data_IF_153576505720
#
_entry.id   IF_153576505720
#
_cell.length_a   1.000
_cell.length_b   1.000
_cell.length_c   1.000
_cell.angle_alpha   90.00
_cell.angle_beta   90.00
_cell.angle_gamma   90.00
#
_symmetry.space_group_name_H-M   'P 1'
#
loop_
_entity.id
_entity.type
_entity.pdbx_description
1 polymer ?
#
# COMPACT_ATOMS: atom_id res chain seq x y z
N UNK A 1 55.83 -11.74 25.61
CA UNK A 1 56.35 -10.26 25.37
C UNK A 1 55.45 -9.83 24.23
N UNK A 2 54.84 -8.80 24.60
CA UNK A 2 53.57 -7.67 24.07
C UNK A 2 53.72 -7.41 22.65
N UNK A 3 52.66 -7.44 21.68
CA UNK A 3 52.51 -6.46 20.55
C UNK A 3 51.89 -5.59 20.65
N UNK A 4 52.14 -4.71 21.07
CA UNK A 4 51.46 -3.71 21.44
C UNK A 4 52.37 -2.18 21.51
N UNK A 5 53.38 -2.04 20.69
CA UNK A 5 54.08 -0.74 20.51
C UNK A 5 54.89 -0.67 19.22
N UNK A 6 54.66 -0.65 18.11
CA UNK A 6 55.41 0.17 16.70
C UNK A 6 54.15 1.06 16.07
N UNK A 7 53.42 2.08 17.10
CA UNK A 7 53.23 3.18 15.72
C UNK A 7 54.96 3.96 15.55
N UNK A 8 54.40 4.73 14.90
CA UNK A 8 55.26 6.17 14.64
C UNK A 8 56.92 6.04 13.88
N UNK A 9 56.89 6.06 12.57
CA UNK A 9 58.03 7.06 11.60
C UNK A 9 57.86 6.70 10.37
N UNK A 10 56.98 7.59 9.36
CA UNK A 10 57.29 9.16 8.97
C UNK A 10 56.30 9.11 8.42
N UNK A 11 56.00 10.70 8.19
CA UNK A 11 55.40 11.50 7.83
C UNK A 11 55.83 12.20 5.99
N UNK A 12 54.54 12.61 5.08
CA UNK A 12 54.98 13.06 4.10
C UNK A 12 55.02 13.14 2.79
N UNK A 13 54.86 13.10 1.98
CA UNK A 13 54.65 14.09 0.98
C UNK A 13 52.98 13.99 0.12
N UNK A 14 53.06 15.87 0.05
CA UNK A 14 51.61 16.30 0.16
C UNK A 14 51.51 16.86 -1.50
N UNK A 15 50.22 15.90 -2.32
CA UNK A 15 49.96 16.58 -3.22
C UNK A 15 48.10 16.73 -3.00
N UNK A 16 47.49 17.59 -2.66
CA UNK A 16 47.03 18.47 -3.25
C UNK A 16 46.38 18.76 -4.19
N UNK A 17 44.79 18.71 -3.64
CA UNK A 17 43.50 19.00 -4.26
C UNK A 17 42.42 18.74 -3.70
N UNK A 18 41.77 19.66 -3.02
CA UNK A 18 40.62 20.82 -2.56
C UNK A 18 39.46 19.75 -1.63
N UNK A 19 39.62 20.02 -0.36
CA UNK A 19 39.15 19.78 0.75
C UNK A 19 37.59 20.51 0.40
N UNK A 20 36.64 20.11 -0.37
CA UNK A 20 35.16 20.57 -0.14
C UNK A 20 34.66 19.95 1.51
N UNK A 21 34.58 20.55 2.13
CA UNK A 21 34.25 20.07 3.18
C UNK A 21 32.60 20.84 3.64
N UNK A 22 31.51 19.65 3.45
CA UNK A 22 30.08 19.98 4.16
C UNK A 22 30.14 19.96 5.41
N UNK A 23 29.69 20.52 6.32
CA UNK A 23 28.92 19.96 7.91
C UNK A 23 27.77 18.60 7.31
N UNK A 24 27.60 18.08 7.71
CA UNK A 24 26.08 17.48 8.26
C UNK A 24 25.65 17.90 9.59
N UNK A 25 24.66 18.11 9.55
CA UNK A 25 23.82 18.67 11.06
C UNK A 25 23.20 17.34 10.90
N UNK A 26 23.47 16.59 12.18
CA UNK A 26 22.97 15.49 12.66
C UNK A 26 21.80 15.78 13.31
N UNK A 27 20.70 16.06 12.75
CA UNK A 27 18.97 16.25 13.59
C UNK A 27 18.42 15.65 12.77
N UNK A 28 18.03 14.57 11.53
CA UNK A 28 16.80 13.99 11.19
C UNK A 28 17.21 12.50 11.03
N UNK A 29 16.41 11.68 11.42
CA UNK A 29 16.24 10.36 11.03
C UNK A 29 16.04 10.26 9.85
N UNK A 30 17.14 9.90 8.41
CA UNK A 30 16.22 9.34 7.70
C UNK A 30 16.15 8.35 7.57
N UNK A 31 15.19 8.00 6.18
CA UNK A 31 14.41 6.87 5.69
C UNK A 31 15.23 5.61 5.54
N UNK A 32 15.23 4.33 6.12
CA UNK A 32 15.52 2.81 5.62
C UNK A 32 14.37 3.00 4.13
N UNK A 33 14.86 3.17 2.47
CA UNK A 33 14.85 3.07 1.51
C UNK A 33 15.21 3.72 0.24
N UNK A 34 16.38 4.47 0.07
CA UNK A 34 16.97 4.62 -1.14
C UNK A 34 17.72 3.96 -1.32
N UNK A 35 17.43 3.21 -2.60
CA UNK A 35 18.39 2.01 -3.06
C UNK A 35 19.31 3.53 -4.01
N UNK A 36 20.67 3.50 -3.79
CA UNK A 36 21.40 4.25 -4.24
C UNK A 36 22.37 3.76 -5.40
N UNK A 37 22.74 4.02 -6.36
CA UNK A 37 23.81 3.41 -7.52
C UNK A 37 25.34 4.33 -7.11
N UNK A 38 25.89 3.39 -6.47
CA UNK A 38 27.02 3.94 -6.45
C UNK A 38 28.30 4.30 -7.81
N UNK A 39 28.69 5.00 -8.25
CA UNK A 39 29.51 5.14 -9.31
C UNK A 39 30.85 5.36 -8.94
N UNK A 40 31.72 3.84 -9.27
CA UNK A 40 32.83 3.79 -8.70
C UNK A 40 33.99 3.77 -10.40
N UNK A 41 34.95 4.37 -9.97
CA UNK A 41 35.80 4.68 -11.46
C UNK A 41 36.24 3.04 -11.85
N UNK A 42 36.52 3.17 -13.23
CA UNK A 42 36.79 1.94 -14.62
C UNK A 42 37.56 1.25 -13.72
N UNK A 43 38.80 1.91 -13.06
CA UNK A 43 40.47 1.48 -12.46
C UNK A 43 40.19 0.74 -11.62
N UNK A 44 38.68 1.28 -10.56
CA UNK A 44 38.96 1.19 -8.98
C UNK A 44 37.87 -0.49 -9.29
N UNK A 45 36.91 -0.49 -10.06
CA UNK A 45 36.12 -1.62 -10.73
C UNK A 45 37.35 -2.41 -11.13
N UNK A 46 37.65 -2.64 -11.76
CA UNK A 46 39.16 -3.42 -11.99
C UNK A 46 40.02 -3.74 -10.73
N UNK A 47 40.11 -3.07 -10.08
CA UNK A 47 41.12 -3.46 -9.32
C UNK A 47 40.05 -4.60 -7.94
N UNK A 48 38.84 -4.08 -8.02
CA UNK A 48 38.17 -4.74 -7.06
C UNK A 48 37.79 -6.52 -7.51
N UNK A 49 37.77 -6.29 -9.43
CA UNK A 49 37.15 -7.63 -9.77
C UNK A 49 38.32 -8.48 -9.38
N UNK A 50 39.69 -7.83 -9.81
CA UNK A 50 40.84 -9.06 -9.27
C UNK A 50 41.40 -9.12 -8.31
N UNK A 51 40.80 -8.07 -7.31
CA UNK A 51 41.17 -8.79 -6.10
C UNK A 51 39.81 -10.12 -5.38
N UNK A 52 38.83 -9.88 -6.05
CA UNK A 52 37.77 -10.58 -5.72
C UNK A 52 37.99 -12.46 -6.40
N UNK A 53 38.48 -12.25 -7.92
CA UNK A 53 38.97 -13.23 -8.20
C UNK A 53 40.16 -14.02 -7.58
N UNK A 54 40.97 -13.30 -7.26
CA UNK A 54 42.21 -13.86 -6.12
C UNK A 54 41.83 -14.24 -4.89
N UNK A 55 40.43 -14.17 -4.38
CA UNK A 55 39.69 -14.92 -3.26
C UNK A 55 38.55 -16.08 -3.43
N UNK A 56 39.13 -16.45 -5.23
CA UNK A 56 38.10 -17.55 -5.36
C UNK A 56 36.53 -17.04 -5.72
N UNK A 57 36.50 -16.00 -5.99
CA UNK A 57 34.81 -15.39 -6.52
C UNK A 57 34.77 -15.21 -7.81
N UNK A 58 34.32 -15.96 -8.68
CA UNK A 58 33.74 -16.14 -9.84
C UNK A 58 32.86 -16.85 -10.76
N UNK A 59 32.74 -16.85 -11.63
CA UNK A 59 32.74 -15.96 -12.69
C UNK A 59 32.30 -14.38 -12.65
N UNK A 60 33.23 -13.10 -12.64
CA UNK A 60 32.61 -11.79 -12.49
C UNK A 60 32.62 -11.26 -14.05
N UNK A 61 31.39 -10.41 -14.43
CA UNK A 61 31.56 -9.89 -15.68
C UNK A 61 30.89 -8.49 -15.47
N UNK A 62 31.78 -7.40 -16.74
CA UNK A 62 31.04 -6.57 -16.81
C UNK A 62 30.39 -6.23 -17.61
N UNK A 63 29.02 -4.99 -17.33
CA UNK A 63 28.32 -4.94 -18.16
C UNK A 63 28.21 -3.16 -18.63
N UNK A 64 28.21 -2.80 -19.43
CA UNK A 64 28.27 -1.58 -19.79
C UNK A 64 26.81 -1.15 -20.06
N UNK A 65 26.39 -0.17 -19.47
CA UNK A 65 24.73 0.60 -19.55
C UNK A 65 24.91 2.26 -19.96
N UNK A 66 24.13 2.67 -20.50
CA UNK A 66 23.83 4.30 -20.70
C UNK A 66 24.15 4.75 -19.39
N UNK A 67 25.07 4.93 -19.23
CA UNK A 67 25.97 6.28 -18.36
C UNK A 67 26.63 5.91 -16.72
N UNK A 68 27.14 4.23 -17.03
CA UNK A 68 28.20 3.53 -16.44
C UNK A 68 28.71 1.50 -16.74
N UNK A 69 29.75 1.46 -15.52
CA UNK A 69 30.27 0.20 -15.58
C UNK A 69 30.00 -0.18 -14.70
N UNK A 70 28.91 -1.40 -15.12
CA UNK A 70 28.69 -2.69 -13.68
C UNK A 70 29.31 -3.58 -13.60
N UNK A 71 29.93 -3.89 -12.56
CA UNK A 71 30.46 -5.24 -11.95
C UNK A 71 29.45 -6.50 -11.50
N UNK A 72 29.07 -7.55 -12.40
CA UNK A 72 28.37 -8.69 -11.71
C UNK A 72 29.08 -9.65 -11.20
N UNK A 73 28.20 -10.21 -9.95
CA UNK A 73 29.26 -11.63 -9.78
C UNK A 73 27.65 -12.53 -10.12
N UNK A 74 28.66 -13.32 -11.44
CA UNK A 74 27.18 -14.69 -11.64
C UNK A 74 26.40 -13.74 -12.39
N UNK A 75 24.69 -14.42 -12.22
CA UNK A 75 23.71 -14.46 -12.60
C UNK A 75 22.70 -13.26 -11.72
N UNK A 76 23.37 -13.01 -10.45
CA UNK A 76 22.74 -12.62 -9.36
C UNK A 76 22.54 -11.53 -9.20
N UNK A 77 22.04 -10.72 -9.03
CA UNK A 77 21.88 -9.06 -8.44
C UNK A 77 21.60 -9.27 -7.28
N UNK A 78 22.34 -8.44 -6.08
CA UNK A 78 22.61 -8.30 -4.94
C UNK A 78 22.19 -6.83 -4.72
N UNK A 79 20.86 -7.05 -4.12
CA UNK A 79 20.27 -5.25 -3.72
C UNK A 79 20.70 -5.47 -1.76
N UNK A 80 21.55 -4.44 -1.37
CA UNK A 80 22.19 -3.68 -0.22
C UNK A 80 21.83 -2.26 -0.51
N UNK A 81 21.47 -1.78 1.30
CA UNK A 81 21.51 -0.14 1.55
C UNK A 81 22.96 0.11 0.62
N UNK A 82 23.15 1.34 -0.09
CA UNK A 82 23.87 1.78 -0.73
C UNK A 82 24.84 2.74 0.08
N UNK A 83 24.40 3.33 0.70
CA UNK A 83 25.24 4.20 2.10
C UNK A 83 25.73 3.10 2.88
N UNK A 84 25.13 1.67 3.06
CA UNK A 84 26.15 0.83 4.14
C UNK A 84 27.23 0.18 3.30
N UNK A 85 26.85 -0.60 1.97
CA UNK A 85 27.83 -0.70 1.13
C UNK A 85 29.41 0.37 0.72
N UNK A 86 28.57 1.56 0.80
CA UNK A 86 29.74 3.25 0.43
C UNK A 86 30.61 3.03 1.55
N UNK A 87 29.84 2.55 2.88
CA UNK A 87 30.80 2.82 4.21
C UNK A 87 31.37 1.61 3.86
N UNK A 88 30.90 0.20 3.93
CA UNK A 88 31.57 -0.68 3.66
C UNK A 88 32.91 -0.84 2.81
N UNK A 89 32.84 -0.21 1.70
CA UNK A 89 33.84 -0.28 0.89
C UNK A 89 35.15 0.78 1.31
N UNK A 90 34.26 1.85 2.01
CA UNK A 90 35.85 2.79 2.39
C UNK A 90 36.44 2.45 3.64
N UNK A 91 35.46 1.28 4.66
CA UNK A 91 35.80 0.66 5.66
C UNK A 91 37.16 -0.65 5.49
N UNK A 92 36.58 -1.33 4.48
CA UNK A 92 37.54 -2.64 4.03
C UNK A 92 38.13 -2.23 3.06
N UNK A 93 38.25 -1.13 2.04
CA UNK A 93 38.96 -1.46 1.10
C UNK A 93 39.79 -0.16 1.07
N UNK A 94 39.31 0.92 2.06
CA UNK A 94 40.18 2.53 1.98
C UNK A 94 39.81 3.74 0.36
N UNK A 95 38.79 3.15 -0.48
CA UNK A 95 38.67 3.36 -1.72
C UNK A 95 37.50 4.56 -1.08
N UNK A 96 37.48 5.87 -1.58
CA UNK A 96 36.71 6.59 -1.08
C UNK A 96 34.96 6.72 -2.32
N UNK A 97 34.33 6.70 -1.79
CA UNK A 97 33.04 6.58 -2.46
C UNK A 97 31.52 7.57 -2.60
N UNK A 98 31.05 8.35 -3.21
CA UNK A 98 30.42 9.42 -3.09
C UNK A 98 29.24 8.78 -3.85
N UNK A 99 28.12 8.46 -3.29
CA UNK A 99 26.78 8.51 -3.79
C UNK A 99 26.59 9.97 -4.68
N UNK A 100 26.30 9.50 -6.05
CA UNK A 100 26.14 11.03 -7.37
C UNK A 100 24.67 10.62 -7.97
N UNK A 101 23.86 9.53 -7.82
CA UNK A 101 22.23 10.26 -8.15
C UNK A 101 21.34 9.23 -6.92
N UNK A 102 20.12 9.92 -7.11
CA UNK A 102 19.07 9.47 -6.66
C UNK A 102 18.25 9.11 -8.14
N UNK A 103 18.62 7.81 -8.18
CA UNK A 103 17.01 7.41 -9.84
C UNK A 103 15.78 6.22 -8.75
N UNK A 104 14.38 6.92 -8.41
CA UNK A 104 13.48 5.84 -8.68
C UNK A 104 12.99 5.18 -9.70
N UNK A 105 13.87 3.98 -9.24
CA UNK A 105 13.05 3.02 -10.32
C UNK A 105 12.22 2.43 -9.69
N UNK A 106 10.87 3.40 -9.62
CA UNK A 106 9.18 2.24 -9.78
C UNK A 106 9.28 1.02 -10.50
N UNK A 107 9.51 0.03 -9.85
CA UNK A 107 9.47 -1.22 -10.63
C UNK A 107 9.36 -2.50 -9.98
N UNK A 108 10.21 -2.45 -9.14
CA UNK A 108 10.74 -4.24 -8.45
C UNK A 108 10.05 -3.96 -7.13
N UNK A 109 8.53 -4.89 -6.83
CA UNK A 109 8.42 -5.30 -5.53
C UNK A 109 8.98 -6.35 -5.53
N UNK A 110 9.79 -6.41 -4.26
CA UNK A 110 10.76 -7.44 -3.97
C UNK A 110 9.56 -8.08 -2.58
N UNK A 111 8.84 -8.24 -3.01
CA UNK A 111 7.81 -9.67 -2.17
C UNK A 111 8.76 -10.92 -2.11
N UNK A 112 9.04 -10.80 -0.72
CA UNK A 112 9.91 -12.05 -0.78
C UNK A 112 9.27 -13.25 -1.03
N UNK A 113 9.34 -14.09 -1.96
CA UNK A 113 9.04 -15.14 -2.83
C UNK A 113 7.98 -15.11 -3.92
N UNK A 114 8.58 -14.21 -4.42
CA UNK A 114 7.56 -13.83 -5.92
C UNK A 114 8.76 -13.66 -7.10
N UNK A 115 8.84 -14.46 -7.01
CA UNK A 115 10.10 -14.05 -8.44
C UNK A 115 9.55 -13.96 -9.82
N UNK A 116 10.02 -12.58 -10.46
CA UNK A 116 9.90 -12.22 -11.48
C UNK A 116 8.55 -10.95 -11.50
N UNK A 117 8.37 -10.28 -12.48
CA UNK A 117 7.05 -9.78 -13.01
C UNK A 117 6.13 -10.36 -12.97
N UNK A 118 4.63 -9.69 -12.18
CA UNK A 118 3.51 -9.83 -11.67
C UNK A 118 3.48 -9.66 -13.29
N UNK A 119 2.43 -10.98 -13.68
CA UNK A 119 1.32 -11.13 -14.89
C UNK A 119 0.79 -10.22 -14.76
N UNK A 120 0.35 -8.78 -16.17
CA UNK A 120 -0.55 -8.28 -16.01
C UNK A 120 -2.08 -8.77 -15.63
N UNK A 121 -3.36 -8.09 -15.41
CA UNK A 121 -4.53 -8.33 -14.90
C UNK A 121 -5.57 -8.01 -16.23
N UNK A 122 -4.98 -6.45 -16.50
CA UNK A 122 -5.79 -5.82 -17.94
C UNK A 122 -4.84 -6.41 -19.07
N UNK A 123 -5.52 -6.55 -19.96
CA UNK A 123 -5.21 -7.00 -21.29
C UNK A 123 -5.69 -5.43 -22.06
N UNK A 124 -4.91 -4.38 -21.64
CA UNK A 124 -5.12 -2.89 -22.51
C UNK A 124 -3.99 -2.73 -23.40
N UNK A 125 -4.61 -3.46 -24.76
CA UNK A 125 -3.23 -2.51 -25.80
C UNK A 125 -2.65 -1.35 -25.36
N UNK A 126 -1.54 -1.57 -25.35
CA UNK A 126 -0.67 0.33 -25.56
C UNK A 126 -1.66 1.33 -25.37
N UNK A 127 -2.21 1.47 -26.66
CA UNK A 127 -2.65 2.13 -27.68
C UNK A 127 -4.14 3.03 -26.97
N UNK A 128 -4.37 2.23 -26.53
CA UNK A 128 -5.55 2.84 -25.78
C UNK A 128 -6.06 3.43 -23.85
N UNK A 129 -4.97 3.35 -23.95
CA UNK A 129 -4.49 4.17 -22.39
C UNK A 129 -4.96 5.41 -22.40
N UNK A 130 -4.16 6.02 -23.60
CA UNK A 130 -4.14 7.61 -24.09
C UNK A 130 -5.47 7.68 -25.17
N UNK A 131 -6.11 6.79 -25.38
CA UNK A 131 -7.16 7.17 -26.54
C UNK A 131 -8.30 6.24 -25.93
N UNK A 132 -8.58 6.60 -25.03
CA UNK A 132 -10.16 6.79 -24.68
C UNK A 132 -10.58 8.14 -24.86
N UNK A 133 -10.94 8.65 -25.97
CA UNK A 133 -11.58 9.95 -25.84
C UNK A 133 -12.22 9.72 -24.50
N UNK A 134 -12.64 10.95 -24.31
CA UNK A 134 -13.51 11.67 -23.17
C UNK A 134 -14.80 12.04 -24.45
N UNK A 135 -14.96 10.50 -24.67
CA UNK A 135 -16.11 10.81 -25.59
C UNK A 135 -17.78 10.74 -24.75
N UNK A 136 -17.70 11.67 -23.86
CA UNK A 136 -19.53 12.08 -23.49
C UNK A 136 -20.01 11.18 -24.03
N UNK A 137 -21.08 10.61 -23.33
CA UNK A 137 -22.27 10.26 -23.55
C UNK A 137 -22.89 11.57 -24.02
N UNK A 138 -23.58 11.72 -25.18
CA UNK A 138 -24.71 12.92 -25.19
C UNK A 138 -24.92 13.53 -24.08
N UNK A 139 -25.44 14.68 -23.45
CA UNK A 139 -25.69 14.93 -22.70
C UNK A 139 -27.24 14.88 -22.15
N UNK A 140 -27.61 14.45 -23.09
CA UNK A 140 -29.30 13.55 -23.48
C UNK A 140 -29.45 12.22 -24.49
N UNK A 141 -28.36 11.04 -23.75
CA UNK A 141 -28.60 9.97 -24.76
C UNK A 141 -29.92 9.25 -23.78
N UNK A 142 -31.20 8.87 -24.69
CA UNK A 142 -32.50 8.46 -24.84
C UNK A 142 -32.56 7.19 -24.50
N UNK A 143 -31.07 6.49 -24.62
CA UNK A 143 -30.76 5.15 -23.88
C UNK A 143 -30.21 4.90 -22.51
N UNK A 144 -29.35 5.92 -22.28
CA UNK A 144 -28.71 5.90 -20.97
C UNK A 144 -29.78 6.92 -19.66
N UNK A 145 -30.72 7.70 -20.62
CA UNK A 145 -31.51 8.26 -19.26
C UNK A 145 -32.82 7.08 -19.15
N UNK A 146 -33.39 6.35 -20.63
CA UNK A 146 -34.49 5.09 -19.95
C UNK A 146 -33.52 4.42 -18.78
N UNK A 147 -32.55 3.91 -18.67
CA UNK A 147 -31.84 2.86 -18.47
C UNK A 147 -31.24 3.77 -16.58
N UNK A 148 -31.33 4.54 -16.57
CA UNK A 148 -31.17 5.62 -15.35
C UNK A 148 -32.47 5.57 -14.08
N UNK A 149 -33.90 5.83 -15.58
CA UNK A 149 -35.37 6.02 -14.97
C UNK A 149 -35.45 4.81 -14.87
N UNK A 150 -35.28 3.28 -15.02
CA UNK A 150 -35.73 1.92 -14.52
C UNK A 150 -35.20 1.83 -13.52
N UNK A 151 -33.51 1.91 -13.74
CA UNK A 151 -32.72 1.57 -12.05
C UNK A 151 -33.80 2.51 -10.72
N UNK A 152 -34.13 3.73 -11.10
CA UNK A 152 -34.74 4.17 -10.46
C UNK A 152 -36.33 4.09 -10.07
N UNK A 153 -36.95 3.15 -10.68
CA UNK A 153 -38.25 2.54 -10.81
C UNK A 153 -38.31 1.24 -9.61
N UNK A 154 -37.19 0.69 -9.21
CA UNK A 154 -37.26 -0.27 -8.41
C UNK A 154 -37.42 -1.76 -9.42
N UNK A 155 -38.09 -1.31 -10.51
CA UNK A 155 -38.26 -2.72 -11.62
C UNK A 155 -37.31 -3.19 -12.11
N UNK A 156 -37.09 -3.99 -11.01
CA UNK A 156 -35.03 -5.04 -11.51
C UNK A 156 -35.21 -5.70 -12.91
N UNK A 157 -36.48 -6.82 -12.82
CA UNK A 157 -37.05 -7.33 -14.02
C UNK A 157 -36.68 -6.16 -15.77
N UNK A 158 -37.38 -5.42 -15.44
CA UNK A 158 -37.30 -4.71 -16.86
C UNK A 158 -35.72 -3.84 -16.83
N UNK A 159 -35.47 -3.79 -16.07
CA UNK A 159 -33.99 -2.59 -15.91
C UNK A 159 -33.06 -3.89 -16.27
N UNK A 160 -33.08 -5.44 -16.23
CA UNK A 160 -32.16 -6.42 -16.51
C UNK A 160 -32.73 -6.56 -17.83
N UNK A 161 -33.64 -6.79 -18.72
CA UNK A 161 -34.27 -7.09 -19.75
C UNK A 161 -33.59 -5.40 -21.04
N UNK A 162 -33.69 -4.70 -20.29
CA UNK A 162 -33.26 -3.18 -21.08
C UNK A 162 -31.49 -3.28 -21.46
N UNK A 163 -30.93 -3.65 -19.96
CA UNK A 163 -29.49 -3.60 -19.68
C UNK A 163 -29.26 -4.99 -21.23
N UNK A 164 -29.51 -6.46 -21.06
CA UNK A 164 -29.12 -7.17 -21.86
C UNK A 164 -29.30 -6.84 -23.50
N UNK A 165 -30.74 -6.11 -23.86
CA UNK A 165 -31.00 -5.85 -24.90
C UNK A 165 -30.36 -4.80 -25.38
N UNK A 166 -29.78 -3.86 -24.51
CA UNK A 166 -28.44 -3.17 -25.09
C UNK A 166 -27.47 -3.86 -25.26
N UNK A 167 -26.84 -4.41 -24.42
CA UNK A 167 -25.19 -5.20 -24.53
C UNK A 167 -25.62 -5.90 -26.26
N UNK A 168 -26.70 -7.09 -26.70
CA UNK A 168 -26.91 -7.54 -27.55
C UNK A 168 -26.76 -7.06 -28.85
N UNK A 169 -27.67 -5.72 -28.90
CA UNK A 169 -28.22 -4.75 -29.85
C UNK A 169 -27.11 -3.87 -30.40
N UNK A 170 -26.01 -3.43 -29.54
CA UNK A 170 -24.89 -2.50 -29.55
C UNK A 170 -23.56 -3.24 -29.92
N UNK A 171 -22.81 -2.04 -30.77
CA UNK A 171 -21.74 -2.84 -31.58
C UNK A 171 -20.48 -2.39 -30.33
N UNK A 172 -19.96 -3.45 -29.93
CA UNK A 172 -18.60 -3.06 -29.38
C UNK A 172 -17.94 -1.56 -29.15
N UNK A 173 -17.99 -0.99 -29.98
CA UNK A 173 -17.21 0.19 -30.13
C UNK A 173 -17.99 1.37 -29.86
N UNK A 174 -19.95 1.24 -29.72
CA UNK A 174 -20.29 1.93 -28.94
C UNK A 174 -20.35 2.21 -27.32
N UNK A 175 -20.27 3.47 -26.68
CA UNK A 175 -20.05 3.54 -25.48
C UNK A 175 -21.06 3.15 -24.76
N UNK A 176 -21.94 3.51 -25.06
CA UNK A 176 -23.87 3.27 -24.34
C UNK A 176 -23.75 1.19 -24.04
N UNK A 177 -23.06 0.87 -25.03
CA UNK A 177 -22.86 -1.07 -24.14
C UNK A 177 -21.83 -0.96 -23.36
N UNK A 178 -20.61 0.23 -23.25
CA UNK A 178 -20.03 0.29 -21.73
C UNK A 178 -20.51 0.23 -20.91
N UNK A 179 -21.36 1.69 -20.88
CA UNK A 179 -22.66 2.03 -19.89
C UNK A 179 -23.30 0.50 -19.35
N UNK A 180 -24.13 -0.09 -20.12
CA UNK A 180 -24.89 -0.82 -19.86
C UNK A 180 -23.99 -2.07 -19.12
N UNK A 181 -23.32 -3.09 -19.91
CA UNK A 181 -22.08 -3.85 -19.44
C UNK A 181 -21.92 -3.87 -18.15
N UNK A 182 -21.38 -2.37 -17.56
CA UNK A 182 -20.99 -1.80 -16.04
C UNK A 182 -22.02 -1.72 -15.29
N UNK A 183 -22.90 -1.50 -15.51
CA UNK A 183 -24.47 -1.70 -14.57
C UNK A 183 -24.71 -3.40 -14.34
N UNK A 184 -24.72 -3.77 -15.53
CA UNK A 184 -24.99 -5.56 -15.47
C UNK A 184 -24.14 -6.15 -14.82
N UNK A 185 -22.65 -6.08 -14.67
CA UNK A 185 -21.56 -6.03 -13.84
C UNK A 185 -22.12 -5.69 -12.12
N UNK A 186 -21.98 -4.58 -11.92
CA UNK A 186 -23.04 -4.10 -10.42
C UNK A 186 -24.31 -4.82 -10.12
N UNK A 187 -24.58 -5.20 -11.10
CA UNK A 187 -25.87 -5.91 -10.50
C UNK A 187 -25.57 -7.47 -10.71
N UNK A 188 -24.82 -7.66 -11.17
CA UNK A 188 -24.61 -8.93 -10.80
C UNK A 188 -23.82 -9.35 -9.14
N UNK A 189 -23.07 -8.15 -8.95
CA UNK A 189 -22.11 -7.70 -8.05
C UNK A 189 -23.12 -7.77 -6.60
N UNK A 190 -24.12 -7.23 -6.51
CA UNK A 190 -25.29 -6.46 -5.90
C UNK A 190 -26.16 -8.22 -4.99
N UNK A 191 -25.82 -9.24 -6.11
CA UNK A 191 -26.46 -10.56 -5.98
C UNK A 191 -25.54 -11.70 -5.53
N UNK A 192 -24.44 -11.00 -5.58
CA UNK A 192 -23.26 -11.79 -5.25
C UNK A 192 -23.05 -13.12 -6.22
N UNK A 193 -23.18 -12.73 -7.72
CA UNK A 193 -22.50 -13.88 -8.63
C UNK A 193 -21.06 -13.00 -9.09
N UNK A 194 -20.29 -13.16 -8.08
CA UNK A 194 -18.58 -12.81 -8.63
C UNK A 194 -18.32 -13.59 -10.17
N UNK A 195 -18.56 -14.36 -10.51
CA UNK A 195 -18.03 -14.82 -11.89
C UNK A 195 -18.79 -14.42 -12.94
N UNK A 196 -20.11 -14.03 -12.80
CA UNK A 196 -20.64 -12.98 -13.81
C UNK A 196 -19.86 -11.99 -13.79
N UNK A 197 -20.35 -10.92 -12.52
CA UNK A 197 -19.78 -9.65 -12.37
C UNK A 197 -18.27 -9.62 -12.88
N UNK A 198 -17.69 -10.36 -12.56
CA UNK A 198 -15.95 -10.71 -13.18
C UNK A 198 -15.89 -10.85 -14.73
N UNK A 199 -16.71 -11.71 -15.16
CA UNK A 199 -17.11 -11.82 -16.86
C UNK A 199 -17.54 -10.35 -17.34
N UNK A 200 -18.50 -9.54 -16.75
CA UNK A 200 -19.58 -8.52 -17.48
C UNK A 200 -18.36 -7.27 -17.08
N UNK A 201 -17.49 -6.88 -16.20
CA UNK A 201 -17.29 -5.58 -15.65
C UNK A 201 -15.37 -5.83 -16.23
N UNK A 202 -14.93 -7.05 -16.40
CA UNK A 202 -13.67 -7.36 -17.12
C UNK A 202 -13.68 -6.84 -18.44
N UNK A 203 -14.86 -7.37 -19.26
CA UNK A 203 -15.13 -6.54 -20.86
C UNK A 203 -14.35 -5.22 -20.37
N UNK A 204 -15.06 -4.56 -20.00
CA UNK A 204 -14.72 -3.26 -19.73
C UNK A 204 -13.81 -2.65 -19.47
N UNK A 205 -13.05 -3.69 -18.02
CA UNK A 205 -11.71 -2.84 -17.69
C UNK A 205 -10.90 -3.54 -18.79
N UNK A 206 -10.82 -4.60 -19.46
CA UNK A 206 -9.82 -4.80 -20.80
C UNK A 206 -9.66 -3.86 -22.11
N UNK A 207 -10.74 -3.23 -22.19
CA UNK A 207 -11.72 -2.25 -23.10
C UNK A 207 -11.34 -2.84 -24.44
N UNK A 208 -12.12 -4.50 -24.07
CA UNK A 208 -12.96 -5.14 -25.25
C UNK A 208 -14.43 -4.37 -25.66
N UNK A 209 -14.73 -3.51 -24.79
CA UNK A 209 -16.26 -2.53 -25.29
C UNK A 209 -15.36 -0.97 -24.84
N UNK A 210 -16.04 -0.41 -26.15
CA UNK A 210 -15.79 1.01 -25.91
C UNK A 210 -16.56 1.18 -24.68
N UNK A 211 -16.10 2.45 -23.51
CA UNK A 211 -16.52 2.70 -22.85
C UNK A 211 -15.99 4.04 -22.06
N UNK A 212 -16.39 5.05 -21.27
CA UNK A 212 -16.06 6.32 -20.80
C UNK A 212 -15.19 5.67 -19.98
N UNK A 213 -13.87 6.70 -19.52
CA UNK A 213 -13.31 6.40 -18.67
C UNK A 213 -13.65 6.43 -17.40
N UNK A 214 -15.06 6.46 -16.40
CA UNK A 214 -15.42 6.89 -15.60
C UNK A 214 -15.95 5.33 -15.49
N UNK A 215 -16.46 5.04 -16.42
CA UNK A 215 -16.94 3.64 -16.02
C UNK A 215 -16.37 2.55 -16.26
N UNK A 216 -14.35 2.61 -17.24
CA UNK A 216 -13.85 1.75 -16.84
C UNK A 216 -13.12 1.55 -16.24
N UNK A 217 -12.63 2.82 -14.98
CA UNK A 217 -12.16 2.57 -13.78
C UNK A 217 -13.23 2.00 -13.03
N UNK A 218 -14.25 2.79 -12.79
CA UNK A 218 -15.07 1.77 -11.59
C UNK A 218 -14.98 0.23 -12.61
N UNK A 219 -15.23 -0.22 -13.51
CA UNK A 219 -14.76 -1.82 -13.56
C UNK A 219 -13.75 -2.25 -13.01
N UNK A 220 -12.33 -1.53 -13.20
CA UNK A 220 -11.60 -1.64 -13.27
C UNK A 220 -10.95 -2.03 -11.22
N UNK A 221 -11.52 -1.12 -10.66
CA UNK A 221 -11.46 -0.95 -9.17
C UNK A 221 -12.76 -2.08 -8.60
N UNK A 222 -13.91 -2.46 -9.26
CA UNK A 222 -14.74 -3.58 -8.53
C UNK A 222 -14.31 -5.14 -8.95
N UNK A 223 -13.17 -5.09 -10.07
CA UNK A 223 -12.61 -6.03 -10.37
C UNK A 223 -11.34 -6.64 -9.86
N UNK A 224 -10.56 -5.32 -9.13
CA UNK A 224 -9.73 -5.74 -7.93
C UNK A 224 -10.46 -6.09 -6.55
N UNK A 225 -11.95 -5.56 -6.27
CA UNK A 225 -12.37 -5.67 -5.22
C UNK A 225 -12.79 -7.31 -5.04
N UNK A 226 -13.28 -7.27 -6.16
CA UNK A 226 -14.19 -9.42 -6.20
C UNK A 226 -12.86 -10.07 -6.67
N UNK A 227 -11.50 -9.93 -6.93
CA UNK A 227 -10.65 -10.46 -6.77
C UNK A 227 -10.01 -10.87 -4.81
N UNK A 228 -10.06 -9.63 -4.13
CA UNK A 228 -9.79 -9.72 -2.82
C UNK A 228 -10.48 -10.28 -2.18
N UNK A 229 -12.27 -10.47 -2.49
CA UNK A 229 -13.08 -10.96 -2.08
C UNK A 229 -13.11 -12.15 -1.91
N UNK A 230 -12.32 -12.95 -3.39
CA UNK A 230 -12.49 -14.41 -3.47
C UNK A 230 -11.08 -15.04 -2.84
N UNK A 231 -10.59 -14.02 -1.97
CA UNK A 231 -8.83 -14.38 -1.67
C UNK A 231 -7.74 -14.26 -2.05
N UNK A 232 -7.84 -13.81 -3.74
CA UNK A 232 -7.13 -13.74 -4.77
C UNK A 232 -6.06 -12.41 -4.41
N UNK A 233 -5.41 -12.46 -3.78
CA UNK A 233 -5.07 -11.07 -3.24
C UNK A 233 -3.74 -10.20 -3.87
N UNK A 234 -3.08 -11.34 -4.54
CA UNK A 234 -2.20 -11.20 -5.71
C UNK A 234 -2.64 -10.59 -6.84
N UNK A 235 -3.64 -11.02 -7.39
CA UNK A 235 -4.47 -10.69 -8.74
C UNK A 235 -5.04 -9.08 -8.37
N UNK A 236 -6.13 -8.43 -6.56
CA UNK A 236 -6.26 -8.07 -6.55
C UNK A 236 -5.10 -6.62 -7.05
N UNK A 237 -4.45 -7.06 -5.91
CA UNK A 237 -3.11 -5.76 -6.02
C UNK A 237 -3.04 -5.75 -7.21
N UNK A 238 -2.44 -6.34 -8.36
CA UNK A 238 -2.08 -6.56 -9.39
C UNK A 238 -3.17 -5.41 -10.06
N UNK A 239 -4.72 -5.40 -9.69
CA UNK A 239 -5.71 -4.97 -10.59
C UNK A 239 -6.08 -3.65 -10.42
N UNK A 240 -5.15 -3.21 -8.86
CA UNK A 240 -5.46 -1.84 -8.68
C UNK A 240 -4.08 -0.86 -8.63
N UNK A 241 -2.92 -1.85 -8.65
CA UNK A 241 -1.61 -1.08 -9.40
C UNK A 241 -1.96 -0.61 -11.14
N UNK A 242 -2.30 -1.24 -11.67
CA UNK A 242 -2.94 -0.80 -12.98
C UNK A 242 -3.95 0.15 -12.90
N UNK A 243 -4.99 0.08 -12.54
CA UNK A 243 -5.73 1.46 -12.24
C UNK A 243 -5.72 2.55 -11.92
N UNK A 244 -4.37 2.48 -10.63
CA UNK A 244 -3.78 3.81 -10.19
C UNK A 244 -2.42 3.95 -11.96
N UNK A 245 -2.09 3.27 -12.36
CA UNK A 245 -1.72 3.75 -13.93
C UNK A 245 -2.59 4.32 -14.49
N UNK A 246 -3.67 3.74 -14.48
CA UNK A 246 -4.22 3.98 -15.58
C UNK A 246 -5.49 5.75 -15.61
N UNK A 247 -6.02 5.80 -13.58
CA UNK A 247 -6.65 7.02 -13.34
C UNK A 247 -5.87 8.44 -13.57
N UNK A 248 -6.52 9.27 -14.00
CA UNK A 248 -5.84 10.54 -14.05
C UNK A 248 -6.53 11.19 -12.52
N UNK A 249 -7.56 10.36 -11.96
CA UNK A 249 -8.30 11.13 -11.05
C UNK A 249 -7.17 10.94 -9.39
N UNK A 250 -7.16 11.89 -8.59
CA UNK A 250 -6.18 11.82 -7.65
C UNK A 250 -6.93 11.25 -6.00
N UNK A 251 -8.17 11.15 -6.34
CA UNK A 251 -9.05 10.72 -5.10
C UNK A 251 -8.85 9.14 -5.53
N UNK A 252 -8.84 8.64 -6.40
CA UNK A 252 -9.18 7.81 -7.25
C UNK A 252 -7.86 6.89 -7.24
N UNK A 253 -6.83 7.51 -7.27
CA UNK A 253 -5.08 6.74 -6.40
C UNK A 253 -5.15 6.85 -5.52
N UNK A 254 -5.74 7.60 -4.69
CA UNK A 254 -5.22 7.53 -3.52
C UNK A 254 -6.02 7.00 -2.58
N UNK A 255 -7.45 6.12 -3.10
CA UNK A 255 -8.29 5.31 -2.80
C UNK A 255 -7.23 4.18 -3.17
N UNK A 256 -7.05 3.94 -4.15
CA UNK A 256 -6.07 2.49 -4.47
C UNK A 256 -5.01 2.27 -3.88
N UNK A 257 -3.89 2.59 -3.71
CA UNK A 257 -2.90 3.45 -2.56
C UNK A 257 -3.22 2.34 -1.32
N UNK A 258 -4.48 3.29 -0.71
CA UNK A 258 -4.82 2.38 0.22
C UNK A 258 -5.10 1.51 0.51
N UNK A 259 -6.22 0.63 -0.78
CA UNK A 259 -6.35 -1.11 -1.00
C UNK A 259 -5.41 -1.22 -1.04
N UNK A 260 -4.05 -1.45 -1.60
CA UNK A 260 -3.08 -1.61 -2.14
C UNK A 260 -2.19 -1.60 -0.95
N UNK A 261 -1.83 -1.10 0.04
CA UNK A 261 -1.61 -1.13 1.33
C UNK A 261 -2.05 -2.60 2.22
N UNK A 262 -3.46 -2.26 1.83
CA UNK A 262 -4.17 -3.60 2.83
C UNK A 262 -4.07 -4.95 2.48
N UNK A 263 -4.15 -4.96 1.12
CA UNK A 263 -3.48 -6.26 0.47
C UNK A 263 -1.68 -6.70 1.09
N UNK A 264 -0.83 -5.66 0.36
CA UNK A 264 -0.09 -6.07 1.08
C UNK A 264 0.13 -6.19 3.05
N UNK A 265 -0.78 -5.60 3.44
CA UNK A 265 -0.86 -6.27 5.23
C UNK A 265 -1.49 -7.47 5.64
N UNK A 266 -2.62 -7.57 4.41
CA UNK A 266 -3.08 -9.21 4.71
C UNK A 266 -1.83 -10.50 4.14
N UNK A 267 -1.41 -10.41 3.08
CA UNK A 267 -0.19 -11.30 2.00
C UNK A 267 0.46 -11.15 3.39
N UNK A 268 1.38 -10.11 4.17
CA UNK A 268 2.15 -10.39 5.26
C UNK A 268 2.21 -10.94 6.17
N UNK A 269 0.88 -10.81 6.44
CA UNK A 269 0.50 -11.47 7.72
C UNK A 269 -0.14 -12.94 7.93
N UNK A 270 -0.87 -13.45 6.93
CA UNK A 270 -1.67 -13.99 6.85
C UNK A 270 -1.01 -15.23 5.69
N UNK A 271 -0.55 -14.82 4.73
CA UNK A 271 0.33 -16.10 3.98
C UNK A 271 1.90 -15.71 4.00
N UNK A 272 2.28 -14.88 5.07
CA UNK A 272 3.95 -14.70 5.04
C UNK A 272 4.73 -13.96 3.54
N UNK A 273 3.71 -13.46 2.58
CA UNK A 273 4.09 -13.30 1.56
C UNK A 273 4.37 -11.53 1.85
N UNK A 274 5.90 -11.09 1.05
CA UNK A 274 6.47 -9.76 1.32
C UNK A 274 6.39 -9.25 3.05
N UNK A 275 6.09 -7.92 3.46
CA UNK A 275 6.10 -7.37 4.36
C UNK A 275 5.68 -6.47 4.56
N UNK A 276 5.34 -6.25 6.25
CA UNK A 276 4.94 -5.22 6.80
C UNK A 276 5.43 -3.71 6.35
N UNK A 277 6.40 -3.66 6.34
CA UNK A 277 7.42 -2.89 5.81
C UNK A 277 7.22 -2.05 4.58
N UNK A 278 6.90 -3.42 3.20
CA UNK A 278 5.84 -2.53 2.43
C UNK A 278 4.61 -2.37 2.55
N UNK A 279 3.84 -2.90 3.01
CA UNK A 279 2.54 -1.72 3.39
C UNK A 279 2.56 -0.30 3.94
N UNK A 280 3.81 -0.34 4.97
CA UNK A 280 3.86 0.95 5.64
C UNK A 280 5.07 1.49 4.15
N UNK A 281 5.34 1.62 3.37
CA UNK A 281 5.83 1.99 1.94
C UNK A 281 4.89 2.52 1.24
N UNK A 282 3.69 1.68 1.10
CA UNK A 282 2.89 2.41 0.20
C UNK A 282 1.69 3.09 1.01
N UNK A 283 1.61 3.12 2.50
CA UNK A 283 0.57 4.15 3.51
C UNK A 283 1.92 5.29 2.95
N UNK A 284 2.97 5.50 2.72
CA UNK A 284 3.44 6.53 3.31
C UNK A 284 3.61 7.25 1.60
N UNK A 285 3.76 6.40 0.47
CA UNK A 285 3.42 7.21 -0.68
C UNK A 285 2.04 7.78 -0.73
N UNK A 286 0.80 7.40 -0.52
CA UNK A 286 -0.28 7.83 -0.59
C UNK A 286 -0.42 9.09 0.54
N UNK A 287 0.27 9.13 1.36
CA UNK A 287 0.75 10.55 2.63
C UNK A 287 1.11 11.42 1.85
N UNK A 288 2.38 11.63 0.86
CA UNK A 288 3.06 12.51 0.55
C UNK A 288 2.52 13.03 -0.78
N UNK A 289 1.47 12.40 -1.44
CA UNK A 289 0.68 12.86 -2.40
C UNK A 289 -0.68 13.37 -2.43
N UNK A 290 -1.71 13.04 -0.93
CA UNK A 290 -2.55 13.38 -1.41
C UNK A 290 -3.25 14.66 0.22
N UNK A 291 -3.71 15.64 -0.77
CA UNK A 291 -4.13 16.56 -0.14
C UNK A 291 -4.83 16.28 1.14
N UNK A 292 -4.89 17.28 2.30
CA UNK A 292 -5.69 17.51 3.25
C UNK A 292 -7.42 17.04 2.78
N UNK A 293 -7.84 17.08 1.90
CA UNK A 293 -8.88 17.25 1.65
C UNK A 293 -9.67 15.97 1.56
N UNK A 294 -8.22 14.98 1.10
CA UNK A 294 -8.89 13.16 0.93
C UNK A 294 -8.84 12.56 2.49
N UNK A 295 -9.23 13.18 3.54
CA UNK A 295 -9.18 13.23 5.14
C UNK A 295 -9.49 11.58 5.35
N UNK A 296 -10.40 11.33 4.44
CA UNK A 296 -10.94 10.08 4.85
C UNK A 296 -9.93 9.07 4.63
N UNK A 297 -9.00 8.75 2.92
CA UNK A 297 -8.16 8.03 3.03
C UNK A 297 -6.65 8.72 3.92
N UNK A 298 -6.23 9.58 4.18
CA UNK A 298 -5.07 9.90 4.92
C UNK A 298 -5.43 9.16 6.15
N UNK A 299 -6.87 9.43 6.93
CA UNK A 299 -7.01 8.32 8.12
C UNK A 299 -7.04 7.13 8.11
N UNK A 300 -6.89 6.68 7.15
CA UNK A 300 -7.01 4.80 6.77
C UNK A 300 -5.48 4.50 6.72
N UNK A 301 -5.01 5.60 5.82
CA UNK A 301 -3.54 5.17 5.44
C UNK A 301 -2.85 4.88 6.92
N UNK A 302 -3.09 6.20 7.71
CA UNK A 302 -1.95 6.46 8.91
C UNK A 302 -2.79 5.26 9.76
N UNK A 303 -3.83 5.20 9.95
CA UNK A 303 -4.56 4.05 10.93
C UNK A 303 -3.13 2.47 10.71
N UNK A 304 -3.56 2.06 9.19
CA UNK A 304 -2.88 0.90 8.73
C UNK A 304 -1.65 0.86 8.65
N UNK A 305 -0.75 2.27 8.34
CA UNK A 305 0.56 2.83 9.12
C UNK A 305 0.79 1.95 10.34
N UNK A 306 0.97 2.60 11.48
CA UNK A 306 0.19 2.21 12.87
C UNK A 306 -0.01 0.92 13.26
N UNK A 307 -0.92 0.25 12.59
CA UNK A 307 -1.37 -1.21 12.68
C UNK A 307 -0.09 -1.81 12.88
N UNK A 308 0.67 -1.56 11.28
CA UNK A 308 1.61 -2.59 11.14
C UNK A 308 2.88 -2.51 12.11
N UNK A 309 3.41 -1.53 12.86
CA UNK A 309 4.04 -1.52 14.07
C UNK A 309 3.67 -2.41 15.45
N UNK A 310 1.99 -2.31 15.28
CA UNK A 310 1.48 -3.56 16.57
C UNK A 310 1.56 -4.59 16.13
N UNK A 311 1.45 -5.01 14.93
CA UNK A 311 1.64 -6.53 14.84
C UNK A 311 3.32 -7.10 14.52
N UNK A 312 3.92 -5.92 14.27
CA UNK A 312 5.69 -6.32 14.61
C UNK A 312 5.90 -6.04 16.20
N UNK A 313 4.80 -6.23 17.36
CA UNK A 313 5.26 -6.16 18.70
C UNK A 313 5.63 -4.78 18.93
N UNK A 314 6.07 -3.79 18.08
CA UNK A 314 6.29 -2.55 18.46
C UNK A 314 5.85 -1.56 19.13
N UNK A 315 5.29 -2.16 20.62
CA UNK A 315 4.46 -1.62 20.65
C UNK A 315 4.33 0.03 21.60
N UNK A 316 5.57 0.63 21.85
CA UNK A 316 5.97 2.06 22.17
C UNK A 316 5.22 2.37 20.96
N UNK A 317 5.70 2.33 19.72
CA UNK A 317 5.53 2.96 18.38
C UNK A 317 4.00 2.65 18.17
N UNK A 318 3.70 1.98 18.47
CA UNK A 318 2.23 1.80 18.25
C UNK A 318 1.07 2.46 18.78
N UNK A 319 1.60 2.58 20.06
CA UNK A 319 0.85 3.64 21.50
C UNK A 319 1.13 5.32 21.28
N UNK A 320 2.21 5.31 20.51
CA UNK A 320 2.53 6.83 20.52
C UNK A 320 1.96 7.26 19.13
N UNK A 321 1.91 6.28 18.20
CA UNK A 321 1.18 6.39 16.51
C UNK A 321 -0.40 6.91 17.17
N UNK A 322 -0.99 5.96 17.89
CA UNK A 322 -1.80 6.13 18.18
C UNK A 322 -2.84 7.71 19.02
N UNK A 323 -1.48 7.66 20.14
CA UNK A 323 -1.93 8.99 20.73
C UNK A 323 -2.17 9.80 19.74
N UNK A 324 -1.16 10.11 18.60
CA UNK A 324 -0.99 11.48 17.54
C UNK A 324 -2.63 11.43 16.84
N UNK A 325 -3.27 9.45 16.43
CA UNK A 325 -3.80 9.70 15.31
C UNK A 325 -5.10 9.95 15.94
N UNK A 326 -5.53 9.75 17.45
CA UNK A 326 -6.82 9.95 18.04
C UNK A 326 -6.86 11.50 18.23
N UNK A 327 -5.84 12.36 18.37
CA UNK A 327 -6.11 13.76 18.33
C UNK A 327 -6.12 14.26 16.97
N UNK A 328 -5.78 13.73 15.82
CA UNK A 328 -5.47 14.06 14.51
C UNK A 328 -6.97 13.98 14.20
N UNK A 329 -7.63 13.09 14.33
CA UNK A 329 -8.91 12.63 13.75
C UNK A 329 -9.83 12.11 14.52
N UNK A 330 -10.54 13.36 15.52
CA UNK A 330 -11.84 12.76 16.27
C UNK A 330 -13.20 13.01 15.44
N UNK A 331 -12.86 13.72 14.07
CA UNK A 331 -14.37 12.96 13.55
C UNK A 331 -14.44 12.27 12.84
N UNK A 332 -13.59 11.34 12.94
CA UNK A 332 -13.05 9.91 12.09
C UNK A 332 -14.00 8.66 13.12
N UNK A 333 -14.87 8.07 12.97
CA UNK A 333 -15.34 7.45 14.36
C UNK A 333 -14.91 5.94 14.34
N UNK A 334 -15.16 5.85 12.89
CA UNK A 334 -14.95 4.26 12.45
C UNK A 334 -13.42 4.16 12.67
N UNK A 335 -12.35 4.83 12.16
CA UNK A 335 -10.65 5.14 12.14
C UNK A 335 -10.40 5.11 13.60
N UNK A 336 -10.98 5.93 14.21
CA UNK A 336 -10.71 6.56 15.88
C UNK A 336 -11.07 5.62 16.63
N UNK A 337 -11.64 4.29 16.66
CA UNK A 337 -11.97 3.49 17.38
C UNK A 337 -11.16 2.31 17.41
N UNK A 338 -10.90 2.03 15.72
CA UNK A 338 -9.89 1.17 15.56
C UNK A 338 -8.38 1.58 16.57
N UNK A 339 -8.18 2.88 16.09
CA UNK A 339 -6.99 3.00 16.45
C UNK A 339 -6.77 2.94 18.09
N UNK A 340 -8.29 3.24 18.44
CA UNK A 340 -8.58 3.30 20.40
C UNK A 340 -7.94 1.57 21.08
N UNK A 341 -8.14 1.19 20.05
CA UNK A 341 -8.37 -0.55 20.26
C UNK A 341 -6.94 -1.05 20.29
N UNK A 342 -5.99 -0.46 19.00
CA UNK A 342 -4.81 -0.74 18.69
C UNK A 342 -3.89 0.34 19.83
N UNK A 343 -4.45 1.46 20.49
CA UNK A 343 -3.70 2.06 21.69
C UNK A 343 -3.96 1.30 22.69
N UNK A 344 -5.29 0.45 22.89
CA UNK A 344 -5.15 -0.24 23.98
C UNK A 344 -4.38 -1.41 24.25
N UNK A 345 -4.37 -2.17 23.14
CA UNK A 345 -3.55 -3.44 22.91
C UNK A 345 -2.46 -3.05 23.00
N UNK A 346 -1.70 -1.91 22.57
CA UNK A 346 -0.19 -1.83 22.82
C UNK A 346 0.27 -1.38 24.18
N UNK A 347 -1.16 -0.57 24.69
CA UNK A 347 -0.54 -0.07 25.92
C UNK A 347 -0.77 -1.48 27.33
N UNK A 348 -1.14 -2.55 26.48
CA UNK A 348 -1.68 -3.82 27.39
C UNK A 348 -0.05 -4.93 27.19
N UNK A 349 0.48 -4.32 26.17
CA UNK A 349 1.78 -5.02 25.79
C UNK A 349 2.53 -4.41 26.55
N UNK A 350 2.51 -3.48 26.98
CA UNK A 350 3.46 -2.42 27.77
C UNK A 350 3.04 -2.74 28.99
N UNK A 351 2.60 -3.51 29.44
CA UNK A 351 1.56 -4.21 31.56
C UNK A 351 1.33 -2.48 31.93
N UNK A 352 0.58 -1.45 30.94
CA UNK A 352 0.38 -0.16 31.26
C UNK A 352 -1.14 -0.03 31.09
N UNK A 353 -1.53 -1.05 32.72
CA UNK A 353 -3.34 -1.10 32.63
C UNK A 353 -4.31 0.14 32.37
N UNK A 354 -3.80 1.03 33.46
CA UNK A 354 -4.54 2.78 33.22
C UNK A 354 -4.99 3.19 31.76
N UNK A 355 -3.46 3.09 30.84
CA UNK A 355 -3.87 3.59 29.57
C UNK A 355 -4.76 2.78 28.74
N UNK A 356 -4.47 1.42 28.98
CA UNK A 356 -5.05 0.62 28.04
C UNK A 356 -6.59 0.48 28.31
N UNK A 357 -6.95 0.52 29.87
CA UNK A 357 -8.41 0.75 30.33
C UNK A 357 -9.03 2.05 29.68
N UNK A 358 -8.30 3.06 29.72
CA UNK A 358 -9.06 4.60 29.03
C UNK A 358 -9.21 4.74 28.27
N UNK A 359 -8.39 3.80 27.09
CA UNK A 359 -8.52 3.48 25.80
C UNK A 359 -9.77 3.16 25.34
N UNK A 360 -9.86 2.17 25.69
CA UNK A 360 -11.22 0.98 26.26
C UNK A 360 -12.16 1.66 26.36
N UNK A 361 -12.44 2.10 27.39
CA UNK A 361 -13.82 3.01 27.81
C UNK A 361 -13.85 4.34 27.15
N UNK A 362 -13.03 4.84 26.48
CA UNK A 362 -13.36 5.49 24.95
C UNK A 362 -13.85 4.88 23.61
N UNK A 363 -13.92 3.78 23.24
CA UNK A 363 -14.44 3.45 22.53
C UNK A 363 -15.50 3.11 22.54
N UNK A 364 -16.08 2.49 24.41
CA UNK A 364 -17.30 2.24 24.37
C UNK A 364 -18.48 4.19 24.71
N UNK A 365 -17.52 4.69 24.95
CA UNK A 365 -18.68 5.91 24.64
C UNK A 365 -18.57 6.77 23.49
N UNK A 366 -17.63 6.44 22.47
CA UNK A 366 -17.23 7.67 21.10
C UNK A 366 -18.92 6.95 20.44
N UNK A 367 -19.19 8.07 20.13
CA UNK A 367 -20.55 7.72 19.31
C UNK A 367 -20.36 7.91 18.02
N UNK A 368 -21.90 7.20 17.33
CA UNK A 368 -21.10 6.38 15.57
C UNK A 368 -22.57 7.18 15.01
N UNK A 369 -21.80 7.68 13.74
CA UNK A 369 -23.07 8.04 12.94
C UNK A 369 -24.60 6.77 12.82
N UNK A 370 -25.50 7.35 13.17
CA UNK A 370 -26.72 6.14 12.83
C UNK A 370 -26.88 6.04 11.18
N UNK A 371 -26.80 6.61 10.45
CA UNK A 371 -26.19 6.17 8.51
C UNK A 371 -25.12 5.86 8.42
N UNK A 372 -24.93 4.34 8.18
CA UNK A 372 -24.02 3.60 7.69
C UNK A 372 -23.96 4.05 6.54
N UNK A 373 -23.50 5.90 5.78
CA UNK A 373 -23.31 5.27 4.75
C UNK A 373 -22.18 5.20 4.13
N UNK A 374 -22.41 4.23 2.89
CA UNK A 374 -21.85 3.41 2.26
C UNK A 374 -20.39 2.96 2.45
N UNK A 375 -19.89 2.09 3.87
CA UNK A 375 -18.78 1.72 4.22
C UNK A 375 -18.38 0.30 3.32
N UNK A 376 -17.92 0.76 2.53
CA UNK A 376 -17.89 -0.46 0.94
C UNK A 376 -16.56 -0.82 2.06
N UNK A 377 -16.70 -2.19 2.20
CA UNK A 377 -15.70 -2.77 3.25
C UNK A 377 -16.04 -3.85 4.33
N UNK A 378 -16.91 -3.40 5.31
CA UNK A 378 -16.84 -4.42 6.42
C UNK A 378 -18.50 -3.34 7.39
N UNK A 379 -19.86 -3.68 6.37
CA UNK A 379 -21.10 -2.67 7.44
C UNK A 379 -21.65 -4.04 8.70
N UNK A 380 -20.89 -5.24 8.86
CA UNK A 380 -20.95 -6.10 9.62
C UNK A 380 -20.03 -6.05 10.92
N UNK A 381 -19.18 -5.20 10.67
CA UNK A 381 -17.94 -5.14 12.01
C UNK A 381 -17.90 -4.00 12.68
N UNK A 382 -18.88 -3.41 12.65
CA UNK A 382 -19.19 -1.99 13.17
C UNK A 382 -19.98 -2.19 14.71
N UNK A 383 -20.36 -2.84 15.20
CA UNK A 383 -21.16 -4.04 16.30
C UNK A 383 -20.00 -4.47 16.92
N UNK A 384 -19.27 -4.98 16.23
CA UNK A 384 -18.55 -6.27 16.61
C UNK A 384 -17.37 -5.56 17.71
N UNK A 385 -16.70 -3.90 17.19
CA UNK A 385 -15.98 -3.20 17.97
C UNK A 385 -16.01 -3.07 19.18
N UNK A 386 -17.58 -1.94 19.99
CA UNK A 386 -17.51 -1.97 20.90
C UNK A 386 -17.65 -3.31 22.01
N UNK A 387 -18.61 -4.22 20.76
CA UNK A 387 -18.81 -5.50 21.59
C UNK A 387 -16.94 -6.16 22.07
N UNK A 388 -16.14 -5.97 20.95
CA UNK A 388 -15.00 -6.88 20.94
C UNK A 388 -14.18 -5.98 22.48
N UNK A 389 -14.35 -4.66 22.44
CA UNK A 389 -13.37 -3.59 23.53
C UNK A 389 -14.07 -3.76 24.93
N UNK A 390 -15.75 -4.25 24.73
CA UNK A 390 -16.29 -4.57 25.98
C UNK A 390 -15.50 -5.61 26.63
N UNK A 391 -15.43 -7.08 25.85
CA UNK A 391 -14.48 -7.90 25.85
C UNK A 391 -13.72 -8.06 26.18
N UNK A 392 -12.68 -7.50 26.01
CA UNK A 392 -11.57 -7.22 25.94
C UNK A 392 -11.39 -6.56 27.38
N UNK A 393 -12.32 -5.31 27.70
CA UNK A 393 -12.36 -4.60 29.48
C UNK A 393 -12.82 -5.58 30.11
N UNK A 394 -13.18 -6.08 30.00
CA UNK A 394 -13.98 -7.24 30.77
C UNK A 394 -12.85 -8.08 31.45
N UNK A 395 -12.11 -8.68 30.46
CA UNK A 395 -11.11 -9.80 30.77
C UNK A 395 -9.89 -9.27 31.24
N UNK A 396 -9.18 -8.19 30.81
CA UNK A 396 -8.70 -7.40 31.43
C UNK A 396 -8.77 -6.34 32.67
N UNK A 397 -10.17 -6.03 33.06
CA UNK A 397 -9.99 -5.89 34.59
C UNK A 397 -10.82 -6.89 35.70
N UNK A 398 -10.71 -8.06 34.80
CA UNK A 398 -10.65 -9.21 36.30
C UNK A 398 -9.52 -9.74 36.26
N UNK A 399 -8.09 -9.76 35.57
CA UNK A 399 -7.17 -9.89 35.55
C UNK A 399 -6.87 -8.96 37.22
N UNK A 400 -6.84 -7.57 36.70
CA UNK A 400 -6.56 -6.46 37.43
C UNK A 400 -6.98 -6.39 38.77
N UNK A 401 -8.54 -7.19 38.86
CA UNK A 401 -8.90 -6.86 40.04
C UNK A 401 -9.98 -5.92 40.13
N UNK A 402 -10.26 -5.10 39.11
CA UNK A 402 -10.71 -3.81 38.75
C UNK A 402 -12.32 -4.42 38.89
N UNK A 403 -13.08 -4.11 39.80
CA UNK A 403 -14.56 -4.36 39.80
C UNK A 403 -15.02 -3.35 38.92
N UNK A 404 -14.91 -2.22 38.82
CA UNK A 404 -15.88 -0.79 38.17
C UNK A 404 -15.39 -1.11 36.91
N UNK A 405 -14.29 -1.81 36.39
CA UNK A 405 -13.66 -2.12 34.67
C UNK A 405 -14.76 -3.53 34.69
N UNK A 406 -14.87 -4.13 35.16
CA UNK A 406 -15.90 -5.20 34.74
C UNK A 406 -17.67 -5.04 34.75
N UNK A 407 -18.11 -4.21 35.96
CA UNK A 407 -19.13 -3.51 35.22
C UNK A 407 -19.60 -2.93 34.55
N UNK A 408 -18.59 -1.73 33.75
CA UNK A 408 -18.98 -1.38 33.02
C UNK A 408 -19.04 -2.33 31.96
N UNK A 409 -18.53 -3.24 31.71
CA UNK A 409 -18.31 -4.25 29.88
C UNK A 409 -19.46 -5.15 30.10
N UNK A 410 -19.83 -5.07 31.64
CA UNK A 410 -20.93 -5.97 31.78
C UNK A 410 -22.26 -5.02 31.28
N UNK A 411 -22.18 -4.07 31.68
CA UNK A 411 -23.40 -3.33 31.84
C UNK A 411 -23.64 -2.81 30.10
N UNK A 412 -22.45 -3.09 28.97
CA UNK A 412 -22.52 -2.86 27.77
C UNK A 412 -22.93 -4.16 26.81
N UNK A 413 -22.51 -5.09 27.57
CA UNK A 413 -22.67 -6.70 26.82
C UNK A 413 -24.11 -6.98 26.94
N UNK A 414 -24.52 -6.53 27.55
CA UNK A 414 -25.90 -7.23 28.42
C UNK A 414 -27.35 -6.05 27.64
N UNK A 415 -26.76 -4.96 26.71
CA UNK A 415 -27.49 -3.69 26.30
C UNK A 415 -27.37 -4.94 24.70
#
# INVERSE_FOLDING_TARGET
MNPQMLRNRMRSLVFGMLCTAVSLNASSLEPASTIYRVQVGEQDLLMLQDQLQAQGWGPLSFEQSAGGVRLLLGEAEYYVDALLCARHFENSYGIPSQVVAIDNTEGELDLAGIGGPMPTRFQCRENHMSEVPDSALPEADPLVEQLESLQQSNDTAAYRLALMNAIHTLPDADVRKGYAITRKGILELLERNFDDALLWLGRVANGEVAARRLDRNKCMRRVGWILHQQGKRLEAYQAYRELERFTENELVRAMVRVECAGLLMELARHEGIGSLAECRRECQKMLEVTDEQYRQERATAELMFLETFYYEGRNEIAASLADSFVMKYPDRPRELSMALLFQACAHKGLGNYEQSKAALLKVLTTEWPEDPGESWGSSGHRWDMKRKAADFLKKYATQFEDADGVAVAEGYLNR
#
